data_IF_520130771128
#
_entry.id   IF_520130771128
#
_cell.length_a   1.000
_cell.length_b   1.000
_cell.length_c   1.000
_cell.angle_alpha   90.00
_cell.angle_beta   90.00
_cell.angle_gamma   90.00
#
_symmetry.space_group_name_H-M   'P 1'
#
loop_
_entity.id
_entity.type
_entity.pdbx_description
1 polymer ?
#
# COMPACT_ATOMS: atom_id res chain seq x y z
N UNK A 1 15.38 -1.95 28.04
CA UNK A 1 15.48 -1.04 26.82
C UNK A 1 15.90 0.00 26.34
N UNK A 2 16.66 0.91 27.00
CA UNK A 2 17.73 1.94 26.52
C UNK A 2 19.13 1.48 26.63
N UNK A 3 19.65 0.70 27.58
CA UNK A 3 20.70 -0.52 27.38
C UNK A 3 20.85 -0.90 25.98
N UNK A 4 18.93 -1.66 25.58
CA UNK A 4 19.70 -2.06 24.31
C UNK A 4 20.32 -1.50 22.61
N UNK A 5 19.23 -0.16 22.98
CA UNK A 5 19.24 0.76 21.98
C UNK A 5 20.82 1.13 22.24
N UNK A 6 20.99 1.63 23.06
CA UNK A 6 22.86 2.06 23.04
C UNK A 6 24.22 1.17 22.13
N UNK A 7 23.44 -0.07 23.01
CA UNK A 7 24.19 -1.45 22.39
C UNK A 7 23.78 -1.98 20.89
N UNK A 8 22.71 -1.29 20.31
CA UNK A 8 22.43 -0.91 18.87
C UNK A 8 23.02 0.26 18.03
N UNK A 9 23.35 1.37 18.51
CA UNK A 9 23.50 2.18 17.99
C UNK A 9 25.23 1.87 17.23
N UNK A 10 25.82 1.53 18.33
CA UNK A 10 27.37 1.23 18.46
C UNK A 10 27.58 0.47 16.95
N UNK A 11 26.21 -0.40 16.18
CA UNK A 11 26.43 -1.16 15.43
C UNK A 11 26.21 -0.81 14.21
N UNK A 12 26.16 1.15 13.87
CA UNK A 12 25.90 1.63 12.70
C UNK A 12 26.83 1.72 11.70
N UNK A 13 28.14 1.11 11.90
CA UNK A 13 29.37 1.21 11.10
C UNK A 13 29.66 0.31 10.38
N UNK A 14 29.09 -1.56 10.94
CA UNK A 14 29.25 -2.61 10.92
C UNK A 14 28.45 -2.68 9.75
N UNK A 15 26.71 -2.04 9.92
CA UNK A 15 25.71 -2.09 8.74
C UNK A 15 25.98 -1.39 8.11
N UNK A 16 26.56 -0.36 7.89
CA UNK A 16 27.21 0.44 6.82
C UNK A 16 28.37 -0.23 5.87
N UNK A 17 29.33 -0.95 6.90
CA UNK A 17 30.02 -1.95 5.84
C UNK A 17 29.36 -3.37 5.26
N UNK A 18 28.02 -3.63 5.80
CA UNK A 18 27.43 -4.75 5.32
C UNK A 18 26.74 -4.41 4.12
N UNK A 19 26.04 -2.87 4.56
CA UNK A 19 25.64 -2.40 2.93
C UNK A 19 26.18 -2.36 1.69
N UNK A 20 27.51 -1.89 1.82
CA UNK A 20 28.70 -2.00 0.63
C UNK A 20 28.48 -3.39 -0.18
N UNK A 21 28.02 -4.29 0.80
CA UNK A 21 28.18 -5.42 -0.13
C UNK A 21 26.98 -5.76 -1.00
N UNK A 22 26.13 -4.42 -1.00
CA UNK A 22 24.49 -4.64 -1.68
C UNK A 22 24.80 -3.33 -3.00
N UNK A 23 25.63 -2.20 -2.45
CA UNK A 23 25.15 -0.71 -3.23
C UNK A 23 26.70 -0.64 -2.94
N UNK A 24 27.32 0.30 -3.83
CA UNK A 24 28.22 1.14 -3.75
C UNK A 24 28.43 2.62 -3.33
N UNK A 25 26.95 3.14 -3.40
CA UNK A 25 26.41 4.46 -3.37
C UNK A 25 26.50 4.81 -1.68
N UNK A 26 27.48 5.77 -1.27
CA UNK A 26 27.52 5.86 0.35
C UNK A 26 26.32 6.94 0.48
N UNK A 27 25.76 7.78 -0.33
CA UNK A 27 25.00 7.86 0.26
C UNK A 27 23.91 7.43 0.03
N UNK A 28 23.49 6.53 -0.45
CA UNK A 28 22.04 5.45 -0.27
C UNK A 28 22.80 4.71 1.16
N UNK A 29 23.90 4.03 1.28
CA UNK A 29 24.14 3.35 2.42
C UNK A 29 23.91 4.18 3.67
N UNK A 30 24.14 5.72 3.43
CA UNK A 30 23.68 6.19 5.35
C UNK A 30 22.41 6.83 5.06
N UNK A 31 21.46 6.75 4.13
CA UNK A 31 20.27 7.29 4.27
C UNK A 31 19.43 5.32 5.25
N UNK A 32 20.24 4.43 4.13
CA UNK A 32 19.24 3.32 4.36
C UNK A 32 19.63 2.78 5.60
N UNK A 33 20.81 2.99 5.99
CA UNK A 33 21.47 2.76 7.75
C UNK A 33 20.48 3.91 8.94
N UNK A 34 20.93 4.69 8.67
CA UNK A 34 19.58 5.70 9.14
C UNK A 34 18.17 5.86 9.56
N UNK A 35 17.68 5.14 8.22
CA UNK A 35 16.27 3.81 8.45
C UNK A 35 16.14 3.08 9.26
N UNK A 36 17.35 2.50 9.11
CA UNK A 36 17.07 0.73 9.70
C UNK A 36 17.36 1.32 11.60
N UNK A 37 18.07 2.20 11.65
CA UNK A 37 18.51 2.59 13.01
C UNK A 37 16.58 3.24 14.09
N UNK A 38 15.98 4.12 12.88
CA UNK A 38 14.98 4.69 13.44
C UNK A 38 13.88 3.65 13.30
N UNK A 39 13.96 2.48 12.55
CA UNK A 39 12.65 1.33 12.18
C UNK A 39 13.08 0.77 13.69
N UNK A 40 14.50 0.47 14.53
CA UNK A 40 14.71 -0.12 16.05
C UNK A 40 14.08 0.55 16.64
N UNK A 41 13.91 1.89 16.54
CA UNK A 41 13.89 2.63 17.50
C UNK A 41 12.05 2.83 17.74
N UNK A 42 11.47 2.70 16.74
CA UNK A 42 10.28 2.43 15.97
C UNK A 42 8.78 1.04 16.53
N UNK A 43 10.10 0.26 16.36
CA UNK A 43 9.25 -1.16 16.50
C UNK A 43 8.91 -1.71 17.73
N UNK A 44 8.27 -2.42 18.02
CA UNK A 44 7.44 -2.97 19.22
C UNK A 44 8.89 -3.31 20.17
N UNK A 45 8.87 -2.83 21.17
CA UNK A 45 10.10 -3.06 22.57
C UNK A 45 10.10 -4.20 22.74
N UNK A 46 9.14 -5.03 22.88
CA UNK A 46 9.40 -6.01 23.38
C UNK A 46 9.46 -7.57 22.58
N UNK A 47 9.26 -6.84 20.91
CA UNK A 47 9.92 -7.95 20.51
C UNK A 47 11.39 -8.03 19.77
N UNK A 48 11.77 -6.59 19.96
CA UNK A 48 13.26 -6.29 20.06
C UNK A 48 14.23 -7.05 21.54
N UNK A 49 13.38 -6.46 22.38
CA UNK A 49 14.24 -7.45 23.34
C UNK A 49 14.14 -9.00 23.42
N UNK A 50 12.96 -9.81 23.06
CA UNK A 50 13.20 -10.92 22.83
C UNK A 50 13.88 -11.42 21.63
N UNK A 51 14.22 -10.65 20.90
CA UNK A 51 15.51 -10.92 19.80
C UNK A 51 17.07 -11.05 20.63
N UNK A 52 16.98 -9.67 21.44
CA UNK A 52 18.40 -9.54 22.07
C UNK A 52 18.40 -10.50 23.62
N UNK A 53 17.44 -11.07 23.91
CA UNK A 53 17.59 -12.03 25.10
C UNK A 53 17.65 -13.14 24.81
N UNK A 54 17.13 -13.59 23.37
CA UNK A 54 17.49 -14.81 22.58
C UNK A 54 19.33 -14.88 21.98
N UNK A 55 19.40 -14.02 21.26
CA UNK A 55 20.38 -14.07 20.42
C UNK A 55 21.66 -13.22 20.64
N UNK A 56 21.40 -12.30 21.40
CA UNK A 56 22.04 -10.99 21.60
C UNK A 56 22.51 -10.12 20.75
N UNK A 57 23.27 -9.11 20.77
CA UNK A 57 23.64 -8.34 19.76
C UNK A 57 23.59 -9.43 17.86
N UNK A 58 24.01 -9.96 18.37
CA UNK A 58 24.15 -10.93 16.89
C UNK A 58 23.28 -11.23 16.38
N UNK A 59 22.01 -11.55 17.21
CA UNK A 59 20.62 -11.80 16.73
C UNK A 59 19.94 -10.33 16.01
N UNK A 60 20.17 -9.24 16.47
CA UNK A 60 20.11 -7.93 15.89
C UNK A 60 20.55 -7.80 14.78
N UNK A 61 22.13 -7.99 14.53
CA UNK A 61 22.79 -7.90 13.29
C UNK A 61 22.33 -8.77 12.25
N UNK A 62 21.83 -10.04 12.65
CA UNK A 62 21.24 -10.47 11.55
C UNK A 62 20.08 -10.18 11.19
N UNK A 63 19.06 -9.59 11.98
CA UNK A 63 17.49 -8.82 12.18
C UNK A 63 17.91 -7.65 10.71
N UNK A 64 18.90 -7.15 11.65
CA UNK A 64 19.01 -5.66 10.95
C UNK A 64 20.18 -5.96 9.27
N UNK A 65 20.53 -6.86 8.94
CA UNK A 65 21.34 -7.16 7.86
C UNK A 65 19.89 -8.05 6.78
N UNK A 66 18.98 -8.33 7.08
CA UNK A 66 17.78 -8.78 7.10
C UNK A 66 16.73 -7.43 6.21
N UNK A 67 16.56 -6.72 7.53
CA UNK A 67 15.78 -5.68 7.12
C UNK A 67 16.45 -4.43 6.23
N UNK A 68 17.98 -4.44 6.26
CA UNK A 68 18.92 -3.10 5.36
C UNK A 68 18.78 -3.90 3.88
N UNK A 69 19.08 -5.25 3.44
CA UNK A 69 18.40 -5.79 2.42
C UNK A 69 17.76 -5.43 1.33
N UNK A 70 16.35 -5.93 2.25
CA UNK A 70 14.92 -5.50 2.04
C UNK A 70 14.71 -3.89 1.80
N UNK A 71 15.35 -3.08 2.77
CA UNK A 71 15.52 -1.94 2.24
C UNK A 71 15.93 -1.35 0.95
N UNK A 72 17.06 -1.86 0.54
CA UNK A 72 17.89 -1.34 -0.70
C UNK A 72 17.88 -2.10 -1.88
N UNK A 73 16.84 -3.55 -1.81
CA UNK A 73 17.03 -3.95 -2.91
C UNK A 73 15.28 -4.22 -3.22
N UNK A 74 14.12 -4.03 -2.57
CA UNK A 74 13.10 -4.27 -2.70
C UNK A 74 12.36 -2.81 -3.66
N UNK A 75 11.87 -2.93 -4.20
CA UNK A 75 11.17 -1.74 -4.96
C UNK A 75 10.05 -1.42 -3.80
N UNK A 76 9.58 -2.16 -3.47
CA UNK A 76 8.58 -1.98 -2.72
C UNK A 76 8.47 -1.46 -1.05
N UNK A 77 9.58 -1.26 -1.04
CA UNK A 77 10.49 -1.03 0.24
C UNK A 77 9.82 0.75 0.40
N UNK A 78 10.23 1.02 1.93
CA UNK A 78 9.89 2.53 2.44
C UNK A 78 10.90 3.27 2.12
N UNK A 79 12.21 2.96 2.06
CA UNK A 79 13.55 3.20 1.56
C UNK A 79 12.85 3.73 -0.13
N UNK A 80 12.75 3.03 -0.62
CA UNK A 80 12.30 3.13 -2.36
C UNK A 80 11.92 4.30 -2.44
N UNK A 81 10.67 3.99 -1.82
CA UNK A 81 9.86 5.20 -2.18
C UNK A 81 9.92 6.43 -1.93
N UNK A 82 10.39 6.36 -0.30
CA UNK A 82 11.21 7.82 0.44
C UNK A 82 12.45 8.41 -0.61
N UNK A 83 13.01 7.53 -1.17
CA UNK A 83 14.71 7.94 -1.80
C UNK A 83 14.83 7.97 -3.35
N UNK A 84 14.29 6.65 -4.04
CA UNK A 84 14.59 6.46 -5.37
C UNK A 84 13.39 6.85 -5.84
N UNK A 85 12.02 6.59 -5.34
CA UNK A 85 11.18 6.74 -6.48
C UNK A 85 10.40 8.12 -6.90
N UNK A 86 10.20 9.36 -5.10
CA UNK A 86 10.47 10.27 -4.84
C UNK A 86 10.69 11.76 -4.99
N UNK A 87 12.67 11.49 -4.75
CA UNK A 87 13.44 12.24 -4.66
C UNK A 87 14.09 12.12 -5.99
N UNK A 88 14.42 11.45 -6.22
CA UNK A 88 15.12 11.43 -7.64
C UNK A 88 14.52 12.04 -8.81
N UNK A 89 13.92 13.00 -8.81
CA UNK A 89 12.88 13.99 -9.43
C UNK A 89 12.97 15.64 -9.49
N UNK A 90 13.69 15.74 -8.19
CA UNK A 90 13.81 16.66 -7.80
C UNK A 90 15.23 17.24 -9.21
N UNK A 91 15.55 16.98 -10.39
CA UNK A 91 15.95 17.78 -11.28
C UNK A 91 16.00 19.24 -11.54
N UNK A 92 17.21 19.77 -11.38
CA UNK A 92 17.65 20.83 -11.89
C UNK A 92 16.83 22.27 -12.50
N UNK A 93 15.77 22.26 -11.70
CA UNK A 93 15.04 23.54 -11.58
C UNK A 93 14.60 24.27 -10.71
N UNK A 94 15.42 24.89 -9.69
CA UNK A 94 15.09 25.39 -8.60
C UNK A 94 15.98 26.98 -8.83
N UNK A 95 16.18 27.71 -9.45
CA UNK A 95 16.63 29.12 -9.66
C UNK A 95 15.24 29.97 -10.28
N UNK A 96 14.09 29.43 -10.85
CA UNK A 96 13.48 30.27 -10.74
C UNK A 96 12.16 30.00 -9.49
N UNK A 97 11.78 31.31 -9.09
CA UNK A 97 10.62 31.50 -8.40
C UNK A 97 9.48 31.27 -8.93
N UNK A 98 8.95 29.88 -8.87
CA UNK A 98 7.99 29.33 -9.70
C UNK A 98 6.67 29.80 -8.74
N UNK A 99 5.93 30.77 -9.34
CA UNK A 99 4.51 30.26 -9.09
C UNK A 99 3.56 29.25 -9.81
N UNK A 100 2.34 28.86 -8.98
CA UNK A 100 1.77 28.09 -9.44
C UNK A 100 0.50 28.59 -9.53
N UNK A 101 -0.53 28.07 -10.70
CA UNK A 101 -1.71 28.55 -11.26
C UNK A 101 -2.70 27.04 -11.02
N UNK A 102 -3.70 27.21 -11.70
CA UNK A 102 -5.10 26.36 -11.30
C UNK A 102 -5.67 26.48 -12.69
N UNK A 103 -5.39 26.92 -13.59
CA UNK A 103 -5.79 27.06 -15.14
C UNK A 103 -4.93 26.34 -15.92
N UNK A 104 -5.21 25.31 -16.28
CA UNK A 104 -4.69 24.45 -17.45
C UNK A 104 -4.14 25.07 -18.87
N UNK A 105 -5.16 25.91 -19.30
CA UNK A 105 -5.16 26.89 -20.42
C UNK A 105 -4.60 27.87 -20.41
N UNK A 106 -4.14 28.27 -19.74
CA UNK A 106 -2.92 29.45 -19.35
C UNK A 106 -2.00 29.22 -18.72
N UNK A 107 -0.92 28.25 -19.46
CA UNK A 107 0.41 28.53 -18.63
C UNK A 107 1.41 28.56 -19.62
N UNK A 108 2.04 29.65 -19.38
CA UNK A 108 2.92 30.39 -20.44
C UNK A 108 4.42 28.89 -20.34
N UNK A 109 5.51 29.90 -20.88
CA UNK A 109 6.57 28.35 -21.11
C UNK A 109 7.60 28.69 -19.59
N UNK A 110 7.35 28.43 -18.66
CA UNK A 110 7.63 29.03 -17.37
C UNK A 110 7.06 28.53 -16.00
N UNK A 111 5.72 27.97 -16.33
CA UNK A 111 4.77 27.28 -15.59
C UNK A 111 4.84 26.33 -15.36
N UNK A 112 4.67 24.99 -14.03
CA UNK A 112 4.65 23.95 -13.95
C UNK A 112 3.22 23.93 -12.82
N UNK A 113 2.26 22.57 -13.76
CA UNK A 113 0.93 22.28 -13.10
C UNK A 113 1.21 21.51 -12.46
N UNK A 114 0.95 22.06 -10.91
CA UNK A 114 1.15 21.72 -9.10
C UNK A 114 2.41 20.70 -9.05
N UNK A 115 3.18 21.03 -9.65
CA UNK A 115 4.48 19.65 -8.81
C UNK A 115 5.08 19.75 -7.67
N UNK A 116 4.29 20.69 -6.36
CA UNK A 116 5.26 21.08 -5.29
C UNK A 116 4.44 20.79 -4.13
N UNK A 117 2.87 19.92 -4.48
CA UNK A 117 2.06 19.42 -3.17
C UNK A 117 2.64 17.81 -3.43
N UNK A 118 3.31 17.28 -2.82
CA UNK A 118 3.57 15.74 -2.29
C UNK A 118 2.00 15.20 -2.03
N UNK A 119 1.02 15.16 -2.62
CA UNK A 119 -0.42 14.66 -2.55
C UNK A 119 0.31 13.50 -3.05
N UNK A 120 0.21 11.74 -2.68
CA UNK A 120 0.75 10.95 -3.50
C UNK A 120 -0.72 11.50 -4.78
N UNK A 121 0.28 10.98 -5.86
CA UNK A 121 -0.76 10.56 -7.08
C UNK A 121 -1.76 9.81 -7.06
N UNK A 122 -2.79 10.19 -6.61
CA UNK A 122 -4.39 9.33 -6.87
C UNK A 122 -4.63 9.00 -8.12
N UNK A 123 -3.55 7.67 -8.35
CA UNK A 123 -3.95 6.41 -9.41
C UNK A 123 -5.32 6.15 -8.43
N UNK A 124 -6.27 6.91 -8.77
CA UNK A 124 -7.62 6.36 -8.37
C UNK A 124 -7.26 5.27 -8.90
N UNK A 125 -7.64 3.82 -8.06
CA UNK A 125 -7.34 2.92 -8.39
C UNK A 125 -8.86 2.39 -8.82
N UNK A 126 -9.02 2.93 -10.09
CA UNK A 126 -10.28 2.92 -10.47
C UNK A 126 -10.84 1.49 -11.24
N UNK A 127 -10.19 0.50 -11.13
CA UNK A 127 -10.59 -1.08 -11.31
C UNK A 127 -11.24 -1.65 -10.40
N UNK A 128 -11.13 -0.75 -9.23
CA UNK A 128 -12.50 -1.30 -7.96
C UNK A 128 -13.62 -0.50 -8.84
N UNK A 129 -13.75 0.28 -8.84
CA UNK A 129 -15.05 1.43 -9.33
C UNK A 129 -15.51 0.49 -10.82
N UNK A 130 -14.32 0.61 -11.87
CA UNK A 130 -14.98 -0.15 -13.23
C UNK A 130 -15.50 -1.29 -12.92
N UNK A 131 -14.66 -2.20 -12.27
CA UNK A 131 -15.66 -3.50 -12.20
C UNK A 131 -16.88 -3.31 -11.29
N UNK A 132 -17.32 -2.93 -10.33
CA UNK A 132 -18.25 -2.23 -9.80
C UNK A 132 -19.39 -1.99 -10.54
N UNK A 133 -19.29 -1.22 -11.51
CA UNK A 133 -19.84 -0.12 -12.74
C UNK A 133 -19.99 -1.50 -13.91
N UNK A 134 -19.29 -2.32 -13.91
CA UNK A 134 -19.61 -3.51 -15.14
C UNK A 134 -20.57 -4.46 -14.17
N UNK A 135 -20.58 -4.47 -12.79
CA UNK A 135 -21.20 -5.76 -12.38
C UNK A 135 -22.74 -4.96 -12.36
N UNK A 136 -22.77 -3.73 -12.31
CA UNK A 136 -24.50 -3.20 -12.16
C UNK A 136 -24.89 -2.74 -13.70
N UNK A 137 -23.86 -3.04 -14.47
CA UNK A 137 -24.75 -3.30 -15.97
C UNK A 137 -24.80 -4.72 -16.47
N UNK A 138 -24.37 -5.51 -15.46
CA UNK A 138 -24.91 -7.04 -15.97
C UNK A 138 -26.09 -7.35 -15.16
N UNK A 139 -26.14 -6.55 -13.94
CA UNK A 139 -26.86 -7.08 -12.91
C UNK A 139 -28.46 -6.28 -13.89
N UNK A 140 -28.18 -5.12 -14.62
CA UNK A 140 -29.23 -4.47 -15.35
C UNK A 140 -30.30 -5.28 -16.32
N UNK A 141 -29.16 -6.57 -17.19
CA UNK A 141 -29.56 -7.22 -17.96
C UNK A 141 -30.34 -8.42 -17.29
N UNK A 142 -30.46 -8.44 -16.07
CA UNK A 142 -31.12 -9.48 -15.40
C UNK A 142 -33.19 -9.64 -15.62
N UNK A 143 -33.63 -10.27 -16.54
CA UNK A 143 -34.86 -10.18 -16.52
C UNK A 143 -35.66 -10.22 -15.14
N UNK A 144 -35.22 -11.00 -14.39
CA UNK A 144 -35.66 -11.14 -12.91
C UNK A 144 -35.45 -9.69 -11.89
N UNK A 145 -36.52 -8.90 -11.56
CA UNK A 145 -36.54 -8.02 -10.82
C UNK A 145 -36.03 -8.14 -9.72
N UNK A 146 -36.33 -9.59 -9.07
CA UNK A 146 -35.95 -9.88 -7.28
C UNK A 146 -34.89 -10.39 -7.43
N UNK A 147 -34.41 -10.96 -8.11
CA UNK A 147 -32.71 -11.80 -8.59
C UNK A 147 -32.10 -10.54 -7.74
N UNK A 148 -32.23 -9.16 -9.63
CA UNK A 148 -31.53 -8.22 -8.96
C UNK A 148 -30.99 -7.18 -7.80
N UNK A 149 -32.69 -7.13 -7.37
CA UNK A 149 -33.05 -6.00 -5.89
C UNK A 149 -32.63 -7.30 -4.50
N UNK A 150 -32.47 -8.40 -4.79
CA UNK A 150 -31.52 -9.29 -4.13
C UNK A 150 -30.41 -9.17 -3.54
N UNK A 151 -29.59 -8.96 -5.32
CA UNK A 151 -28.20 -9.05 -4.87
C UNK A 151 -27.58 -8.14 -4.45
N UNK A 152 -28.31 -6.59 -5.59
CA UNK A 152 -27.91 -5.26 -4.89
C UNK A 152 -28.17 -4.89 -3.40
N UNK A 153 -29.13 -5.58 -2.81
CA UNK A 153 -29.20 -5.22 -0.88
C UNK A 153 -28.43 -6.00 -0.58
N UNK A 154 -27.31 -7.12 -0.71
CA UNK A 154 -26.42 -8.01 0.17
C UNK A 154 -25.07 -7.30 -0.20
N UNK A 155 -25.29 -6.96 -1.40
CA UNK A 155 -23.74 -5.98 -2.33
C UNK A 155 -23.42 -4.28 -1.36
N UNK A 156 -25.03 -4.27 -0.73
CA UNK A 156 -24.75 -2.92 -0.12
C UNK A 156 -24.89 -2.58 1.41
N UNK A 157 -24.31 -4.29 1.73
CA UNK A 157 -24.16 -4.39 3.33
C UNK A 157 -24.56 -5.06 3.83
N UNK A 158 -26.41 -5.26 3.78
CA UNK A 158 -27.23 -6.22 4.50
C UNK A 158 -26.75 -7.61 4.69
N UNK A 159 -26.70 -8.33 6.30
CA UNK A 159 -26.28 -9.60 6.08
C UNK A 159 -27.88 -10.61 5.74
N UNK A 160 -27.72 -11.51 5.56
CA UNK A 160 -28.40 -12.84 4.97
C UNK A 160 -29.96 -12.62 5.68
N UNK A 161 -29.72 -12.64 7.09
CA UNK A 161 -30.06 -13.03 8.42
C UNK A 161 -31.11 -11.54 8.45
N UNK A 162 -30.52 -10.36 8.38
CA UNK A 162 -31.61 -8.97 8.04
C UNK A 162 -32.09 -9.09 6.76
N UNK A 163 -32.26 -9.56 6.08
CA UNK A 163 -32.71 -10.33 4.68
C UNK A 163 -33.79 -10.74 5.07
N UNK A 164 -33.47 -12.21 5.58
CA UNK A 164 -34.59 -12.81 5.72
C UNK A 164 -35.85 -12.24 6.79
N UNK A 165 -35.07 -11.73 7.68
CA UNK A 165 -36.18 -11.20 9.18
C UNK A 165 -37.11 -10.16 8.54
N UNK A 166 -36.06 -9.25 7.09
CA UNK A 166 -37.45 -8.25 6.83
C UNK A 166 -38.36 -9.08 5.62
N UNK A 167 -37.79 -9.98 4.67
CA UNK A 167 -38.23 -10.30 3.62
C UNK A 167 -39.79 -11.59 4.07
N UNK A 168 -39.01 -11.97 4.97
CA UNK A 168 -39.63 -13.38 5.32
C UNK A 168 -39.75 -14.44 5.01
N UNK A 169 -38.12 -14.67 4.10
CA UNK A 169 -37.83 -15.37 3.44
C UNK A 169 -36.71 -16.22 4.06
N UNK A 170 -36.34 -17.44 3.66
CA UNK A 170 -35.69 -18.59 4.47
C UNK A 170 -34.18 -17.68 3.98
N UNK A 171 -33.16 -17.63 5.28
CA UNK A 171 -32.02 -17.60 5.03
C UNK A 171 -31.30 -18.54 3.49
N UNK A 172 -31.70 -19.91 3.40
CA UNK A 172 -31.05 -20.74 2.60
C UNK A 172 -31.63 -20.34 1.24
N UNK A 173 -33.11 -19.71 0.67
CA UNK A 173 -33.61 -19.50 -0.16
C UNK A 173 -32.56 -18.18 -0.58
N UNK A 174 -32.68 -17.12 0.42
CA UNK A 174 -31.81 -15.92 0.04
C UNK A 174 -30.26 -16.41 -0.82
N UNK A 175 -29.90 -17.37 -0.03
CA UNK A 175 -28.30 -17.61 -0.49
C UNK A 175 -28.02 -18.35 -1.63
N UNK A 176 -29.44 -19.34 -2.11
CA UNK A 176 -29.08 -20.17 -3.37
C UNK A 176 -29.14 -18.93 -4.60
N UNK A 177 -30.13 -17.80 -3.99
CA UNK A 177 -30.30 -16.72 -5.17
C UNK A 177 -29.31 -16.40 -5.42
N UNK A 178 -29.03 -15.88 -4.39
CA UNK A 178 -27.64 -15.01 -4.70
C UNK A 178 -26.37 -15.74 -5.02
N UNK A 179 -26.15 -16.51 -5.05
CA UNK A 179 -25.22 -17.44 -5.39
C UNK A 179 -25.52 -17.77 -6.78
N UNK A 180 -26.88 -17.77 -7.38
CA UNK A 180 -27.22 -18.00 -9.01
C UNK A 180 -26.50 -16.64 -9.34
N UNK A 181 -27.06 -15.40 -9.00
CA UNK A 181 -26.91 -14.62 -9.99
C UNK A 181 -25.30 -14.03 -9.71
N UNK A 182 -24.37 -14.23 -8.84
CA UNK A 182 -22.82 -14.37 -8.92
C UNK A 182 -22.36 -15.12 -9.74
N UNK A 183 -22.85 -16.67 -10.04
CA UNK A 183 -22.52 -17.15 -10.89
C UNK A 183 -22.70 -17.02 -12.30
N UNK A 184 -24.19 -16.05 -12.68
CA UNK A 184 -24.05 -15.65 -14.23
C UNK A 184 -23.46 -14.47 -14.31
N UNK A 185 -23.32 -13.52 -13.46
CA UNK A 185 -22.67 -12.55 -13.80
C UNK A 185 -20.63 -12.94 -13.97
N UNK A 186 -19.99 -13.67 -12.80
CA UNK A 186 -18.92 -14.67 -13.33
C UNK A 186 -18.82 -14.98 -14.98
N UNK A 187 -19.81 -15.94 -14.91
CA UNK A 187 -19.68 -16.29 -16.73
C UNK A 187 -19.88 -15.31 -17.46
N UNK A 188 -20.20 -13.92 -17.12
CA UNK A 188 -20.24 -13.15 -18.54
C UNK A 188 -18.87 -12.06 -18.37
N UNK A 189 -18.45 -11.90 -17.15
CA UNK A 189 -17.93 -11.25 -17.28
C UNK A 189 -16.15 -11.48 -17.79
N UNK A 190 -16.15 -12.84 -18.36
CA UNK A 190 -15.40 -13.83 -18.47
C UNK A 190 -14.32 -14.01 -17.14
N UNK A 191 -14.58 -13.49 -15.79
CA UNK A 191 -13.84 -13.69 -14.89
C UNK A 191 -13.25 -15.14 -14.43
N UNK A 192 -12.50 -15.91 -15.65
CA UNK A 192 -12.10 -17.57 -14.98
C UNK A 192 -11.29 -17.08 -14.16
N UNK A 193 -12.05 -18.29 -12.45
CA UNK A 193 -11.71 -18.99 -11.89
C UNK A 193 -12.71 -20.43 -11.33
#
# INVERSE_FOLDING_TARGET
>A
MTDIYIEISKLTDKFRTMAYGITTDENKINEAVQELMLYFLQMNPETLRNIYEKDGIDGITRYGAVALRRALTSTRSNFYYKYEKYYTHIDGSVFSSNTTDTNEYIIPDGFNYKDISNIPNEEVDNHKIMKLEAIDKELDKLESWYDRKLFQLYYSGETLDSLAAKTKISRNSLFTTIDKVRTIIKKKLNEDL
#
